data_IF_128269154395
#
_entry.id   IF_128269154395
#
_cell.length_a   1.000
_cell.length_b   1.000
_cell.length_c   1.000
_cell.angle_alpha   90.00
_cell.angle_beta   90.00
_cell.angle_gamma   90.00
#
_symmetry.space_group_name_H-M   'P 1'
#
loop_
_entity.id
_entity.type
_entity.pdbx_description
1 polymer ?
#
# COMPACT_ATOMS: atom_id res chain seq x y z
N UNK A 1 4.32 5.45 9.27
CA UNK A 1 3.52 6.74 8.76
C UNK A 1 3.14 7.65 9.82
N UNK A 2 3.18 9.09 9.83
CA UNK A 2 2.62 9.70 10.85
C UNK A 2 1.58 10.17 11.10
N UNK A 3 0.60 9.96 12.44
CA UNK A 3 -0.29 10.75 11.93
C UNK A 3 -0.59 12.39 12.05
N UNK A 4 -1.02 12.19 11.29
CA UNK A 4 -1.17 14.10 11.11
C UNK A 4 -2.32 14.76 10.71
N UNK A 5 -3.17 15.77 10.57
CA UNK A 5 -3.71 16.51 9.75
C UNK A 5 -3.32 17.75 9.45
N UNK A 6 -4.51 18.01 8.48
CA UNK A 6 -4.35 19.60 8.01
C UNK A 6 -5.47 20.36 7.52
N UNK A 7 -5.69 21.91 7.83
CA UNK A 7 -6.42 22.91 7.31
C UNK A 7 -5.67 23.17 6.10
N UNK A 8 -6.47 23.34 4.95
CA UNK A 8 -6.25 23.61 3.74
C UNK A 8 -6.76 25.01 3.46
N UNK A 9 -6.18 25.98 3.24
CA UNK A 9 -6.88 27.68 2.90
C UNK A 9 -7.23 27.16 1.61
N UNK A 10 -7.99 28.21 1.28
CA UNK A 10 -8.21 28.79 -0.40
C UNK A 10 -7.13 29.81 -0.34
N UNK A 11 -6.51 30.54 0.28
CA UNK A 11 -5.69 31.39 0.58
C UNK A 11 -4.45 31.49 1.39
N UNK A 12 -3.16 31.43 1.11
CA UNK A 12 -2.48 31.48 2.38
C UNK A 12 -1.61 29.90 2.36
N UNK A 13 -0.83 29.89 3.67
CA UNK A 13 -0.29 28.33 3.80
C UNK A 13 -1.43 27.59 4.40
N UNK A 14 -1.27 26.42 4.64
CA UNK A 14 -1.97 25.48 5.20
C UNK A 14 -1.06 25.47 6.59
N UNK A 15 -2.54 24.74 7.09
CA UNK A 15 -1.86 24.39 8.74
C UNK A 15 -1.64 22.81 9.01
N UNK A 16 -0.62 22.42 10.23
CA UNK A 16 -0.07 20.61 10.00
C UNK A 16 -0.25 20.85 11.16
N UNK A 17 -1.51 20.04 11.57
CA UNK A 17 -1.20 19.28 12.97
C UNK A 17 -0.74 17.87 13.01
N UNK A 18 0.65 17.97 13.73
CA UNK A 18 1.20 16.98 14.13
C UNK A 18 1.93 16.81 15.12
N UNK A 19 2.53 15.90 16.00
CA UNK A 19 2.79 15.55 17.30
C UNK A 19 4.18 15.82 16.88
N UNK A 20 4.85 17.21 18.24
CA UNK A 20 6.25 17.48 18.05
C UNK A 20 7.48 16.54 17.92
N UNK A 21 7.43 15.86 18.53
CA UNK A 21 8.17 14.38 18.73
C UNK A 21 8.37 13.69 17.49
N UNK A 22 7.31 13.68 16.56
CA UNK A 22 7.74 12.53 15.31
C UNK A 22 8.24 13.85 13.87
N UNK A 23 8.88 14.94 14.78
CA UNK A 23 9.29 15.89 13.85
C UNK A 23 11.24 16.13 13.91
N UNK A 24 12.38 15.85 13.23
CA UNK A 24 13.39 16.12 13.90
C UNK A 24 13.42 17.73 13.61
N UNK A 25 14.92 18.37 13.58
CA UNK A 25 14.84 19.56 13.56
C UNK A 25 15.11 20.34 12.18
N UNK A 26 15.24 19.41 11.47
CA UNK A 26 15.33 19.26 9.70
C UNK A 26 14.03 19.65 8.75
N UNK A 27 13.47 18.18 9.73
CA UNK A 27 11.97 18.17 8.41
C UNK A 27 10.90 19.65 9.44
N UNK A 28 10.74 20.06 10.60
CA UNK A 28 10.69 20.72 11.53
C UNK A 28 11.13 22.07 10.13
N UNK A 29 11.86 22.41 10.44
CA UNK A 29 12.39 23.81 9.52
C UNK A 29 12.12 23.64 8.13
N UNK A 30 11.83 22.75 7.63
CA UNK A 30 11.19 22.42 5.83
C UNK A 30 9.98 22.31 6.26
N UNK A 31 9.08 22.13 6.64
CA UNK A 31 7.28 22.14 6.88
C UNK A 31 6.95 23.08 7.53
N UNK A 32 7.55 24.10 8.38
CA UNK A 32 7.50 25.63 8.30
C UNK A 32 7.67 26.91 6.82
N UNK A 33 8.72 26.15 6.18
CA UNK A 33 8.43 26.95 5.08
C UNK A 33 7.13 26.99 4.14
N UNK A 34 6.38 25.68 4.00
CA UNK A 34 5.35 25.63 3.42
C UNK A 34 3.67 25.67 3.92
N UNK A 35 4.03 25.31 5.45
CA UNK A 35 2.99 25.31 6.51
C UNK A 35 2.66 25.89 7.88
N UNK A 36 2.07 25.93 8.58
CA UNK A 36 1.68 26.41 10.06
C UNK A 36 1.68 25.06 10.54
N UNK A 37 3.15 24.52 11.38
CA UNK A 37 3.10 23.19 12.19
C UNK A 37 2.83 23.83 13.51
N UNK A 38 1.60 23.23 14.10
CA UNK A 38 1.01 23.09 15.00
C UNK A 38 0.87 21.79 16.29
N UNK A 39 0.80 21.70 17.08
CA UNK A 39 0.35 20.34 18.07
C UNK A 39 -1.05 19.94 17.73
N UNK A 40 -1.62 18.59 17.91
CA UNK A 40 -2.42 17.98 17.51
C UNK A 40 -3.51 18.75 18.54
N UNK A 41 -3.14 19.29 19.89
CA UNK A 41 -3.93 19.64 20.80
C UNK A 41 -4.83 21.22 20.42
N UNK A 42 -3.90 21.91 19.21
CA UNK A 42 -4.43 23.16 18.74
C UNK A 42 -5.75 22.45 17.46
N UNK A 43 -6.00 21.64 17.19
CA UNK A 43 -6.43 20.93 15.86
C UNK A 43 -8.31 21.45 16.49
N UNK A 44 -8.45 21.07 17.94
CA UNK A 44 -9.99 21.90 18.24
C UNK A 44 -10.22 22.98 18.35
N UNK A 45 -9.53 23.75 18.64
CA UNK A 45 -9.73 25.18 18.65
C UNK A 45 -9.88 25.78 17.41
N UNK A 46 -8.97 25.30 16.67
CA UNK A 46 -9.17 25.66 14.90
C UNK A 46 -10.27 25.06 14.57
N UNK A 47 -10.70 24.31 15.09
CA UNK A 47 -12.11 23.89 13.87
C UNK A 47 -12.99 24.45 14.81
N UNK A 48 -13.06 24.76 16.15
CA UNK A 48 -13.93 26.27 16.84
C UNK A 48 -14.11 27.41 15.61
N UNK A 49 -12.81 28.01 15.95
CA UNK A 49 -12.62 29.06 14.96
C UNK A 49 -13.15 29.16 13.77
N UNK A 50 -13.31 28.29 12.82
CA UNK A 50 -13.83 27.80 11.45
C UNK A 50 -15.25 27.85 11.48
N UNK A 51 -15.92 27.16 12.85
CA UNK A 51 -17.15 27.09 13.37
C UNK A 51 -17.86 28.33 13.37
N UNK A 52 -17.30 28.92 14.21
CA UNK A 52 -17.72 30.67 14.49
C UNK A 52 -17.65 31.09 13.25
N UNK A 53 -16.44 31.14 12.51
CA UNK A 53 -16.37 31.93 11.48
C UNK A 53 -17.76 31.90 10.18
N UNK A 54 -18.08 32.53 9.28
CA UNK A 54 -18.98 32.80 8.02
C UNK A 54 -18.41 31.34 7.18
N UNK A 55 -17.39 31.00 6.85
CA UNK A 55 -17.40 30.52 6.06
C UNK A 55 -17.42 28.86 5.92
N UNK A 56 -18.34 28.10 4.99
CA UNK A 56 -18.90 26.67 5.18
C UNK A 56 -17.50 26.24 5.16
N UNK A 57 -17.13 24.48 5.74
CA UNK A 57 -16.46 23.83 5.63
C UNK A 57 -16.56 22.54 4.73
N UNK A 58 -15.57 22.45 3.82
CA UNK A 58 -15.95 20.93 2.66
C UNK A 58 -15.69 19.95 4.27
N UNK A 59 -16.46 18.69 4.12
CA UNK A 59 -15.79 17.39 4.15
C UNK A 59 -16.03 15.86 3.70
N UNK A 60 -15.48 15.26 3.62
CA UNK A 60 -15.71 14.10 2.98
C UNK A 60 -16.60 12.77 3.26
N UNK A 61 -17.80 12.40 2.72
CA UNK A 61 -18.51 11.87 3.76
C UNK A 61 -17.68 10.52 3.43
N UNK A 62 -18.01 9.56 4.38
CA UNK A 62 -17.00 8.16 4.09
C UNK A 62 -15.52 8.49 5.10
N UNK A 63 -14.68 9.22 4.99
CA UNK A 63 -13.25 9.94 5.13
C UNK A 63 -13.41 10.48 6.36
N UNK A 64 -14.31 11.18 6.58
CA UNK A 64 -14.52 12.28 7.90
C UNK A 64 -14.86 11.91 9.07
N UNK A 65 -14.09 11.85 10.65
CA UNK A 65 -14.49 11.30 11.24
C UNK A 65 -15.68 11.88 12.10
N UNK A 66 -16.90 11.48 12.40
CA UNK A 66 -18.02 12.31 13.55
C UNK A 66 -17.42 13.52 14.22
N UNK A 67 -16.22 13.15 14.62
CA UNK A 67 -15.65 14.37 15.87
C UNK A 67 -15.40 15.94 14.59
N UNK A 68 -15.11 15.73 13.69
CA UNK A 68 -14.67 16.56 13.21
C UNK A 68 -16.09 17.40 13.05
N UNK A 69 -17.31 16.59 12.87
CA UNK A 69 -18.38 17.21 12.14
C UNK A 69 -18.94 17.95 13.38
N UNK A 70 -19.06 17.07 14.73
CA UNK A 70 -19.39 17.89 15.72
C UNK A 70 -18.72 19.28 16.38
N UNK A 71 -17.03 19.42 16.09
CA UNK A 71 -16.39 20.59 16.34
C UNK A 71 -16.77 21.36 15.07
N UNK A 72 -17.07 21.09 14.28
CA UNK A 72 -17.93 22.45 13.03
C UNK A 72 -18.86 22.88 13.66
N UNK A 73 -19.88 22.49 14.39
CA UNK A 73 -21.42 22.81 15.00
C UNK A 73 -22.26 21.98 14.07
N UNK A 74 -22.23 21.03 13.61
CA UNK A 74 -22.94 19.95 12.90
C UNK A 74 -23.03 19.39 11.28
N UNK A 75 -24.25 19.54 11.15
CA UNK A 75 -23.64 18.41 9.41
C UNK A 75 -24.60 20.27 8.43
N UNK A 76 -25.15 20.66 9.83
CA UNK A 76 -25.80 22.16 8.91
C UNK A 76 -24.73 23.14 8.68
N UNK A 77 -23.55 23.08 9.21
CA UNK A 77 -22.29 23.73 9.26
C UNK A 77 -21.50 23.26 8.17
N UNK A 78 -21.34 22.38 7.32
CA UNK A 78 -20.36 21.76 6.67
C UNK A 78 -21.26 21.48 5.39
N UNK A 79 -20.33 21.56 4.52
CA UNK A 79 -20.69 21.37 3.15
C UNK A 79 -20.45 19.72 2.76
N UNK A 80 -20.67 18.77 2.26
CA UNK A 80 -20.42 17.36 1.90
C UNK A 80 -19.93 17.60 -0.01
N UNK A 81 -18.81 16.78 0.15
CA UNK A 81 -18.02 16.76 -1.36
C UNK A 81 -16.94 16.12 -1.42
N UNK A 82 -16.41 15.70 -2.49
CA UNK A 82 -15.53 14.81 -2.61
C UNK A 82 -14.12 15.78 -1.92
N UNK A 83 -13.09 15.17 -1.75
CA UNK A 83 -12.13 15.21 -1.21
C UNK A 83 -11.39 16.15 -2.48
N UNK A 84 -10.81 17.54 -2.42
CA UNK A 84 -9.92 18.47 -3.65
C UNK A 84 -8.76 17.67 -3.80
N UNK A 85 -8.40 16.89 -2.53
CA UNK A 85 -6.95 16.46 -2.94
C UNK A 85 -6.40 15.24 -3.37
N UNK A 86 -7.65 14.38 -3.83
CA UNK A 86 -7.64 13.12 -4.09
C UNK A 86 -7.30 12.73 -5.54
N UNK A 87 -7.72 13.81 -6.69
CA UNK A 87 -6.78 13.61 -7.39
C UNK A 87 -5.85 14.10 -8.24
N UNK A 88 -5.51 14.98 -7.52
CA UNK A 88 -3.90 15.74 -7.64
C UNK A 88 -2.96 14.34 -7.08
N UNK A 89 -3.42 13.64 -5.72
CA UNK A 89 -2.27 12.54 -4.91
C UNK A 89 -2.23 11.31 -5.92
N UNK A 90 -3.54 11.38 -6.94
CA UNK A 90 -3.60 9.76 -7.67
C UNK A 90 -2.83 10.10 -8.86
N UNK A 91 -2.31 11.21 -9.41
CA UNK A 91 -1.54 11.92 -10.43
C UNK A 91 -0.27 12.02 -9.79
N UNK A 92 0.75 10.98 -10.39
CA UNK A 92 2.05 11.02 -10.08
C UNK A 92 2.72 12.12 -10.75
N UNK A 93 3.64 12.92 -9.97
CA UNK A 93 4.38 13.75 -10.79
C UNK A 93 5.88 12.97 -11.33
N UNK A 94 6.73 13.20 -11.89
CA UNK A 94 8.14 12.93 -12.76
C UNK A 94 8.56 12.12 -11.85
N UNK A 95 9.26 12.75 -10.31
CA UNK A 95 9.48 12.00 -9.15
C UNK A 95 8.90 11.10 -8.47
N UNK A 96 7.78 10.98 -8.82
CA UNK A 96 6.95 9.91 -7.86
C UNK A 96 6.91 8.76 -8.98
N UNK A 97 7.14 9.21 -10.03
CA UNK A 97 6.94 8.10 -11.45
C UNK A 97 8.58 7.49 -11.60
N UNK A 98 9.47 7.94 -11.13
CA UNK A 98 10.50 7.34 -11.83
C UNK A 98 10.96 6.53 -10.50
N UNK A 99 10.72 7.37 -8.78
CA UNK A 99 10.51 6.69 -7.91
C UNK A 99 10.39 5.06 -8.15
N UNK A 100 9.25 5.25 -7.97
CA UNK A 100 8.44 3.64 -8.31
C UNK A 100 8.96 2.66 -9.40
N UNK A 101 9.51 3.45 -10.22
CA UNK A 101 10.18 2.42 -11.25
C UNK A 101 11.27 2.20 -10.87
N UNK A 102 11.99 2.73 -10.04
CA UNK A 102 13.79 2.34 -9.54
C UNK A 102 13.30 1.47 -8.21
N UNK A 103 12.23 1.81 -6.96
CA UNK A 103 11.45 0.42 -6.43
C UNK A 103 11.54 -0.48 -7.27
N UNK A 104 10.86 -0.54 -7.95
CA UNK A 104 10.47 -2.28 -8.58
C UNK A 104 11.09 -2.93 -9.74
N UNK A 105 12.20 -2.09 -9.91
CA UNK A 105 13.76 -2.88 -10.70
C UNK A 105 14.33 -3.62 -9.60
N UNK A 106 14.65 -2.61 -8.28
CA UNK A 106 14.93 -3.25 -7.15
C UNK A 106 14.50 -4.54 -6.33
N UNK A 107 13.03 -4.08 -6.34
CA UNK A 107 12.45 -5.25 -5.52
C UNK A 107 12.32 -6.56 -6.55
N UNK A 108 12.06 -5.85 -7.96
CA UNK A 108 12.41 -7.16 -9.05
C UNK A 108 13.25 -7.61 -8.80
N UNK A 109 14.72 -7.35 -8.65
CA UNK A 109 15.64 -8.21 -8.69
C UNK A 109 16.00 -9.02 -7.08
N UNK A 110 15.16 -8.91 -5.94
CA UNK A 110 14.94 -9.75 -5.36
C UNK A 110 13.70 -11.06 -5.04
N UNK A 111 12.49 -10.43 -6.19
CA UNK A 111 11.87 -11.33 -6.53
C UNK A 111 12.47 -12.21 -7.19
N UNK A 112 13.22 -11.83 -8.71
CA UNK A 112 13.51 -12.75 -9.32
C UNK A 112 14.70 -13.71 -8.54
N UNK A 113 15.78 -13.48 -7.74
CA UNK A 113 16.32 -14.21 -7.20
C UNK A 113 15.77 -15.16 -5.78
N UNK A 114 14.37 -15.01 -5.55
CA UNK A 114 13.78 -15.73 -4.56
C UNK A 114 13.03 -16.33 -5.52
N UNK A 115 13.01 -16.08 -7.10
CA UNK A 115 11.91 -17.26 -7.90
C UNK A 115 12.52 -18.47 -8.33
N UNK A 116 14.16 -17.94 -8.89
CA UNK A 116 15.35 -19.00 -8.70
C UNK A 116 15.80 -19.77 -7.90
N UNK A 117 15.75 -19.11 -6.59
CA UNK A 117 15.49 -20.23 -5.12
C UNK A 117 14.93 -20.74 -4.66
N UNK A 118 13.80 -20.74 -5.40
CA UNK A 118 12.40 -21.72 -5.07
C UNK A 118 12.36 -22.95 -6.15
N UNK A 119 12.69 -21.96 -7.37
CA UNK A 119 12.86 -23.73 -8.68
C UNK A 119 13.58 -24.58 -8.25
N UNK A 120 15.04 -24.46 -7.79
CA UNK A 120 16.05 -25.27 -7.25
C UNK A 120 15.94 -25.90 -5.41
N UNK A 121 15.26 -25.42 -4.68
CA UNK A 121 15.00 -25.79 -3.22
C UNK A 121 13.53 -26.48 -2.61
N UNK A 122 12.30 -25.78 -3.54
CA UNK A 122 11.11 -26.50 -3.80
C UNK A 122 11.31 -28.42 -4.13
N UNK A 123 12.32 -28.32 -4.87
CA UNK A 123 12.04 -29.82 -5.34
C UNK A 123 12.48 -30.75 -4.49
N UNK A 124 13.01 -30.06 -3.50
CA UNK A 124 14.00 -30.77 -1.62
C UNK A 124 12.96 -32.00 -0.92
N UNK A 125 11.65 -31.25 -0.85
CA UNK A 125 10.18 -31.56 -0.28
C UNK A 125 10.59 -30.80 1.39
N UNK A 126 11.57 -30.16 1.60
CA UNK A 126 11.96 -29.66 2.88
C UNK A 126 11.15 -28.24 3.13
N UNK A 127 10.78 -27.49 1.84
CA UNK A 127 10.35 -26.02 1.94
C UNK A 127 8.85 -25.99 2.38
N UNK A 128 8.82 -24.74 3.62
CA UNK A 128 7.09 -24.38 4.08
C UNK A 128 6.86 -22.81 3.61
N UNK A 129 5.74 -22.79 3.79
CA UNK A 129 5.18 -21.24 3.06
C UNK A 129 5.97 -20.15 4.19
N UNK A 130 6.23 -20.37 5.49
CA UNK A 130 6.95 -20.06 6.15
C UNK A 130 8.30 -19.38 6.21
N UNK A 131 8.88 -20.12 5.48
CA UNK A 131 10.60 -20.29 5.34
C UNK A 131 10.34 -19.86 3.99
N UNK A 132 9.34 -19.83 3.21
CA UNK A 132 9.44 -19.01 1.71
C UNK A 132 9.49 -17.32 1.84
N UNK A 133 8.32 -17.08 3.05
CA UNK A 133 8.19 -15.24 3.10
C UNK A 133 9.56 -15.28 3.72
N UNK A 134 9.98 -15.77 4.97
CA UNK A 134 11.23 -15.18 5.44
C UNK A 134 12.56 -15.48 4.82
N UNK A 135 12.64 -15.93 3.31
CA UNK A 135 13.78 -15.75 2.56
C UNK A 135 13.17 -14.83 1.42
N UNK A 136 12.11 -14.57 1.17
CA UNK A 136 11.67 -13.48 0.18
C UNK A 136 12.09 -11.91 1.42
N UNK A 137 11.57 -12.23 2.11
CA UNK A 137 12.08 -10.86 3.11
C UNK A 137 13.67 -10.54 3.27
N UNK A 138 14.16 -11.46 3.43
CA UNK A 138 15.96 -11.00 3.45
C UNK A 138 16.42 -11.28 1.98
N UNK A 139 15.93 -11.59 1.30
CA UNK A 139 16.43 -10.75 -0.30
C UNK A 139 16.23 -9.29 -0.45
N UNK A 140 14.73 -9.15 0.04
CA UNK A 140 14.85 -7.38 0.48
C UNK A 140 15.22 -6.62 1.21
N UNK A 141 15.84 -7.30 2.11
CA UNK A 141 16.62 -6.52 3.07
C UNK A 141 17.95 -6.47 2.47
N UNK A 142 18.50 -7.14 2.05
CA UNK A 142 20.02 -7.30 1.65
C UNK A 142 20.33 -6.62 0.26
N UNK A 143 18.88 -5.42 -0.13
CA UNK A 143 19.07 -4.48 -1.07
C UNK A 143 19.97 -3.32 -0.34
N UNK A 144 19.62 -2.94 1.26
CA UNK A 144 20.22 -1.98 1.65
C UNK A 144 18.94 -1.08 2.16
N UNK A 145 18.04 -1.01 0.71
CA UNK A 145 16.92 -0.21 0.74
C UNK A 145 15.55 -0.24 1.84
N UNK A 146 15.44 -1.12 1.92
CA UNK A 146 14.01 -1.64 2.36
C UNK A 146 13.68 -1.23 3.44
N UNK A 147 12.37 -0.31 3.74
CA UNK A 147 12.25 0.84 4.97
C UNK A 147 11.01 -0.56 5.82
N UNK A 148 10.58 -1.09 5.17
CA UNK A 148 9.31 -1.95 5.78
C UNK A 148 8.76 -2.81 4.79
N UNK A 149 8.33 -3.97 5.32
CA UNK A 149 7.00 -4.72 3.77
C UNK A 149 6.04 -3.51 4.20
N UNK A 150 5.39 -4.00 2.58
CA UNK A 150 4.02 -3.14 2.52
C UNK A 150 2.63 -3.57 3.08
N UNK A 151 2.49 -4.94 3.09
CA UNK A 151 1.68 -6.08 3.75
C UNK A 151 2.48 -7.53 4.08
N UNK A 152 1.30 -7.72 4.99
CA UNK A 152 1.87 -9.20 5.65
C UNK A 152 2.03 -10.16 4.47
N UNK A 153 2.89 -10.35 4.14
CA UNK A 153 3.12 -11.43 2.97
C UNK A 153 2.23 -12.58 3.18
N UNK A 154 1.62 -12.85 1.98
CA UNK A 154 0.56 -14.29 1.22
C UNK A 154 1.35 -15.05 1.07
N UNK A 155 1.59 -16.32 1.67
CA UNK A 155 2.03 -17.36 1.22
C UNK A 155 1.92 -18.83 1.09
N UNK A 156 0.99 -19.09 0.21
CA UNK A 156 -0.63 -20.22 -0.03
C UNK A 156 0.41 -21.23 -1.31
N UNK A 157 0.46 -22.44 -0.30
CA UNK A 157 0.89 -23.93 -1.33
C UNK A 157 -0.61 -24.54 -1.40
N UNK A 158 -0.44 -25.26 -2.12
CA UNK A 158 -1.91 -26.21 -2.62
C UNK A 158 -3.45 -25.24 -2.14
N UNK A 159 -4.24 -25.56 -1.47
CA UNK A 159 -5.15 -25.53 -0.70
C UNK A 159 -4.66 -24.08 -0.60
N UNK A 160 -4.48 -24.13 0.27
CA UNK A 160 -3.97 -22.48 1.40
C UNK A 160 -4.13 -21.00 -0.15
N UNK A 161 -3.42 -21.54 -1.42
CA UNK A 161 -3.26 -20.13 -2.56
C UNK A 161 -4.44 -20.14 -2.84
N UNK A 162 -5.69 -20.93 -2.74
CA UNK A 162 -6.82 -20.84 -2.81
C UNK A 162 -7.80 -19.73 -1.85
N UNK A 163 -7.29 -20.00 -0.96
CA UNK A 163 -7.93 -18.73 0.31
C UNK A 163 -7.11 -16.73 -0.13
N UNK A 164 -8.64 -16.36 -0.24
CA UNK A 164 -8.44 -15.08 -0.60
C UNK A 164 -7.55 -14.33 0.66
N UNK A 165 -6.60 -13.36 0.66
CA UNK A 165 -5.89 -12.53 1.59
C UNK A 165 -5.39 -13.53 2.78
N UNK A 166 -5.06 -15.00 2.41
CA UNK A 166 -4.33 -16.46 2.97
C UNK A 166 -3.45 -15.43 3.93
N UNK A 167 -3.26 -16.01 5.56
CA UNK A 167 -2.39 -15.50 6.12
C UNK A 167 -1.93 -16.93 6.81
N UNK A 168 -0.44 -17.15 6.48
CA UNK A 168 0.41 -18.33 7.05
C UNK A 168 0.11 -17.98 8.29
N UNK A 169 0.25 -19.51 9.11
CA UNK A 169 0.25 -19.14 10.60
C UNK A 169 1.42 -19.85 10.93
N UNK A 170 1.88 -20.23 12.03
CA UNK A 170 2.62 -21.54 12.64
C UNK A 170 1.62 -23.26 12.78
N UNK A 171 0.25 -22.97 12.59
CA UNK A 171 -0.53 -23.71 12.56
C UNK A 171 -1.17 -24.15 11.56
N UNK A 172 -1.24 -23.15 10.40
CA UNK A 172 -1.42 -23.54 9.27
C UNK A 172 -0.37 -23.50 8.26
N UNK A 173 0.70 -23.58 8.18
CA UNK A 173 1.93 -23.85 7.81
C UNK A 173 1.99 -25.17 7.09
N UNK A 174 2.18 -24.78 5.53
CA UNK A 174 2.31 -26.39 5.32
C UNK A 174 3.61 -26.19 3.83
N UNK A 175 3.97 -27.74 3.94
CA UNK A 175 5.22 -27.77 3.33
C UNK A 175 4.59 -27.81 1.53
N UNK A 176 5.60 -27.01 1.18
CA UNK A 176 5.36 -26.76 -0.31
C UNK A 176 5.80 -28.24 -1.14
N UNK A 177 4.69 -28.94 -1.95
CA UNK A 177 4.31 -30.14 -2.59
C UNK A 177 4.80 -30.45 -4.25
N UNK A 178 5.14 -31.18 -4.15
CA UNK A 178 5.76 -31.37 -6.16
C UNK A 178 4.57 -31.53 -6.48
N UNK A 179 3.84 -30.81 -7.61
CA UNK A 179 2.78 -30.79 -8.33
C UNK A 179 1.08 -30.15 -7.75
N UNK A 180 1.80 -29.42 -6.66
CA UNK A 180 0.67 -28.18 -6.71
C UNK A 180 1.33 -26.92 -7.33
N UNK A 181 0.38 -25.83 -7.19
CA UNK A 181 0.87 -24.49 -7.33
C UNK A 181 1.11 -23.74 -5.69
N UNK A 182 1.85 -23.08 -6.15
CA UNK A 182 2.25 -22.07 -5.12
C UNK A 182 1.98 -20.64 -5.20
N UNK A 183 1.31 -19.98 -4.58
CA UNK A 183 1.12 -18.24 -4.36
C UNK A 183 1.94 -17.71 -3.32
N UNK A 184 2.47 -16.97 -3.81
CA UNK A 184 3.34 -15.69 -3.21
C UNK A 184 2.86 -14.47 -3.83
N UNK A 185 2.02 -13.60 -2.48
CA UNK A 185 2.15 -12.40 -2.77
C UNK A 185 2.62 -11.00 -1.93
N UNK A 186 3.32 -10.35 -2.30
CA UNK A 186 4.35 -9.53 -1.16
C UNK A 186 4.44 -8.19 -1.70
N UNK A 187 4.97 -7.82 -0.71
CA UNK A 187 5.28 -6.30 -1.36
C UNK A 187 6.34 -5.65 -0.18
N UNK A 188 7.15 -4.43 -0.62
CA UNK A 188 7.98 -3.93 0.08
C UNK A 188 8.04 -1.82 0.13
N UNK A 189 8.04 -1.56 1.14
CA UNK A 189 8.00 -0.20 1.04
C UNK A 189 9.72 0.59 1.17
N UNK A 190 9.67 0.86 0.06
CA UNK A 190 10.86 2.23 -0.36
C UNK A 190 11.13 3.38 0.11
N UNK A 191 11.84 4.40 0.52
CA UNK A 191 11.86 5.86 0.29
C UNK A 191 10.96 6.66 -1.11
N UNK A 192 11.19 6.08 -1.81
CA UNK A 192 11.27 6.42 -3.38
C UNK A 192 9.97 5.63 -4.25
N UNK A 193 9.36 4.11 -3.22
CA UNK A 193 8.15 3.49 -3.83
C UNK A 193 7.55 2.72 -2.52
N UNK A 194 6.50 2.15 -3.69
CA UNK A 194 5.38 0.95 -2.91
C UNK A 194 5.63 0.19 -4.13
N UNK A 195 5.97 -1.18 -3.50
CA UNK A 195 5.83 -2.39 -4.74
C UNK A 195 4.85 -3.32 -3.79
N UNK A 196 4.14 -3.84 -5.01
CA UNK A 196 3.10 -5.17 -4.64
C UNK A 196 3.04 -6.21 -5.65
N UNK A 197 3.94 -7.27 -5.34
CA UNK A 197 4.10 -8.08 -6.35
C UNK A 197 3.33 -10.00 -6.31
N UNK A 198 2.76 -10.08 -7.36
CA UNK A 198 1.97 -11.50 -6.80
C UNK A 198 2.67 -12.25 -8.01
N UNK A 199 3.23 -13.84 -7.35
CA UNK A 199 3.34 -14.75 -8.50
C UNK A 199 2.84 -16.19 -8.10
N UNK A 200 2.29 -16.98 -8.81
CA UNK A 200 2.12 -18.50 -8.91
C UNK A 200 2.80 -19.11 -9.63
N UNK A 201 3.47 -19.85 -9.10
CA UNK A 201 4.31 -20.64 -9.67
C UNK A 201 3.80 -22.54 -9.46
N UNK A 202 4.44 -23.30 -10.02
CA UNK A 202 4.02 -24.85 -10.48
C UNK A 202 5.35 -24.89 -9.32
N UNK A 203 5.42 -26.00 -8.32
CA UNK A 203 6.25 -27.09 -7.56
C UNK A 203 6.56 -28.22 -8.57
N UNK A 204 7.44 -28.22 -9.04
CA UNK A 204 7.53 -29.50 -9.84
C UNK A 204 7.18 -29.45 -11.51
N UNK A 205 5.98 -30.14 -11.71
CA UNK A 205 5.49 -30.67 -13.37
C UNK A 205 3.94 -30.18 -12.55
N UNK A 206 3.75 -29.18 -13.16
CA UNK A 206 2.25 -29.35 -12.96
C UNK A 206 1.16 -30.05 -13.90
N UNK A 207 -0.16 -30.30 -13.19
CA UNK A 207 -1.15 -31.04 -14.13
C UNK A 207 -1.81 -30.36 -15.86
N UNK A 208 -2.21 -31.00 -16.34
CA UNK A 208 -2.90 -30.50 -17.45
C UNK A 208 -3.50 -29.60 -16.95
N UNK A 209 -4.95 -29.83 -15.98
CA UNK A 209 -5.91 -28.70 -15.35
C UNK A 209 -5.14 -27.67 -14.87
N UNK A 210 -4.12 -27.55 -14.41
CA UNK A 210 -3.46 -26.67 -13.46
C UNK A 210 -3.21 -25.25 -14.82
N UNK A 211 -2.80 -26.12 -15.62
CA UNK A 211 -2.17 -24.97 -16.91
C UNK A 211 -2.99 -24.64 -17.83
N UNK A 212 -3.87 -25.35 -18.13
CA UNK A 212 -5.33 -24.66 -18.66
C UNK A 212 -5.79 -23.60 -18.11
N UNK A 213 -6.38 -23.66 -16.66
CA UNK A 213 -7.28 -22.91 -15.59
C UNK A 213 -5.82 -21.61 -15.46
N UNK A 214 -4.52 -21.77 -15.33
CA UNK A 214 -3.54 -20.45 -15.61
C UNK A 214 -3.82 -19.84 -16.63
N UNK A 215 -3.72 -20.69 -18.17
CA UNK A 215 -3.61 -20.07 -19.22
C UNK A 215 -5.03 -19.22 -19.44
N UNK A 216 -6.49 -19.53 -19.05
CA UNK A 216 -7.37 -18.93 -19.34
C UNK A 216 -7.29 -17.52 -17.72
N UNK A 217 -7.31 -18.00 -16.92
CA UNK A 217 -7.03 -16.33 -15.61
C UNK A 217 -5.86 -15.40 -16.57
N UNK A 218 -4.73 -15.70 -17.24
CA UNK A 218 -4.00 -15.31 -17.89
C UNK A 218 -4.53 -14.29 -19.02
N UNK A 219 -5.03 -15.15 -19.83
CA UNK A 219 -6.18 -14.69 -20.98
C UNK A 219 -6.65 -13.59 -20.58
N UNK A 220 -7.88 -13.35 -19.48
CA UNK A 220 -8.46 -12.77 -18.76
C UNK A 220 -7.73 -11.05 -18.27
N UNK A 221 -6.76 -11.66 -17.69
CA UNK A 221 -5.91 -10.41 -17.15
C UNK A 221 -5.65 -9.65 -18.20
N UNK A 222 -4.65 -10.28 -19.38
CA UNK A 222 -4.16 -9.38 -20.75
C UNK A 222 -5.60 -8.88 -21.33
N UNK A 223 -6.42 -9.54 -21.30
CA UNK A 223 -8.06 -8.30 -22.32
C UNK A 223 -8.29 -7.20 -21.25
N UNK A 224 -8.38 -7.44 -19.56
CA UNK A 224 -8.24 -6.50 -19.03
C UNK A 224 -7.18 -5.33 -19.18
N UNK A 225 -6.42 -5.42 -18.97
CA UNK A 225 -5.03 -4.77 -19.07
C UNK A 225 -4.87 -4.24 -20.45
N UNK A 226 -5.15 -4.63 -21.55
CA UNK A 226 -5.47 -4.52 -23.12
C UNK A 226 -6.83 -3.29 -23.13
N UNK A 227 -7.64 -3.58 -22.58
CA UNK A 227 -9.43 -2.72 -22.39
C UNK A 227 -9.07 -1.44 -22.36
N UNK A 228 -10.01 -0.92 -23.28
CA UNK A 228 -10.59 0.47 -23.79
C UNK A 228 -11.62 0.91 -23.02
N UNK A 229 -11.82 1.81 -22.47
CA UNK A 229 -13.36 2.12 -21.74
C UNK A 229 -13.44 3.33 -21.50
N UNK A 230 -14.58 4.09 -21.81
CA UNK A 230 -14.53 5.49 -21.50
C UNK A 230 -14.93 5.85 -19.87
N UNK A 231 -14.60 7.26 -19.92
CA UNK A 231 -14.62 8.19 -18.37
C UNK A 231 -16.05 7.38 -17.46
N UNK A 232 -15.55 6.48 -16.49
CA UNK A 232 -16.98 6.55 -15.81
C UNK A 232 -17.06 4.84 -15.31
N UNK A 233 -16.37 4.36 -16.36
CA UNK A 233 -16.90 2.64 -16.54
C UNK A 233 -16.35 2.33 -14.83
N UNK A 234 -17.25 1.58 -14.57
CA UNK A 234 -17.58 0.90 -13.09
C UNK A 234 -17.69 -0.82 -12.81
#
# INVERSE_FOLDING_TARGET
VALAFAILHAKGKPELFIAPEKLDAETRRALKTIAHVRGPDALAERLGVLRDGEKTVRVTPGNTAWWFVRQLGGPKRIARGADPTTLPKAIKNPVEIEGARAAHVRDGVAVTRFLAWLDTTAAKGKLDEITAVEKLEALRAETGALREISFDTISGSGPNGAIVHYRVTRATNRTLQPGELFLIDSGAQYADGTTDITRTVAIGKPSDEMRDRFTRVLKGHIAIAAARFPKGTR
#
